data_IF_368879919137
#
_entry.id   IF_368879919137
#
_cell.length_a   1.000
_cell.length_b   1.000
_cell.length_c   1.000
_cell.angle_alpha   90.00
_cell.angle_beta   90.00
_cell.angle_gamma   90.00
#
_symmetry.space_group_name_H-M   'P 1'
#
loop_
_entity.id
_entity.type
_entity.pdbx_description
1 polymer ?
#
# COMPACT_ATOMS: atom_id res chain seq x y z
N UNK A 1 15.99 -4.54 -28.54
CA UNK A 1 14.42 -4.24 -28.05
C UNK A 1 14.49 -5.85 -27.34
N UNK A 2 14.35 -6.07 -25.53
CA UNK A 2 14.07 -7.25 -25.00
C UNK A 2 12.44 -7.82 -25.42
N UNK A 3 12.01 -8.17 -26.55
CA UNK A 3 11.13 -9.32 -26.46
C UNK A 3 10.74 -10.86 -25.50
N UNK A 4 10.02 -10.24 -24.37
CA UNK A 4 9.76 -12.04 -23.67
C UNK A 4 8.85 -13.27 -24.88
N UNK A 5 9.06 -14.20 -25.65
CA UNK A 5 7.51 -14.96 -26.05
C UNK A 5 7.53 -15.87 -25.28
N UNK A 6 6.13 -16.09 -24.86
CA UNK A 6 6.27 -17.48 -23.47
C UNK A 6 5.07 -18.28 -24.76
N UNK A 7 5.29 -19.34 -25.14
CA UNK A 7 4.77 -20.51 -25.54
C UNK A 7 3.90 -21.20 -24.48
N UNK A 8 3.27 -20.21 -24.20
CA UNK A 8 2.33 -20.59 -22.99
C UNK A 8 0.47 -20.44 -23.06
N UNK A 9 -0.14 -21.25 -22.93
CA UNK A 9 -1.25 -20.54 -23.58
C UNK A 9 -2.07 -20.25 -22.08
N UNK A 10 -1.71 -20.97 -21.17
CA UNK A 10 -2.45 -20.51 -19.77
C UNK A 10 -1.96 -19.06 -19.47
N UNK A 11 -0.41 -18.84 -19.41
CA UNK A 11 -0.18 -17.48 -19.56
C UNK A 11 -0.69 -16.37 -20.16
N UNK A 12 -1.01 -17.04 -21.57
CA UNK A 12 -1.45 -15.63 -22.40
C UNK A 12 -3.25 -15.22 -21.64
N UNK A 13 -3.80 -16.41 -21.18
CA UNK A 13 -5.23 -15.69 -20.71
C UNK A 13 -4.76 -15.10 -19.56
N UNK A 14 -3.83 -15.52 -18.46
CA UNK A 14 -3.86 -15.02 -17.33
C UNK A 14 -3.52 -13.22 -17.48
N UNK A 15 -2.59 -12.93 -18.82
CA UNK A 15 -2.05 -11.96 -18.85
C UNK A 15 -3.36 -11.01 -19.89
N UNK A 16 -4.12 -11.92 -20.13
CA UNK A 16 -5.25 -11.19 -21.16
C UNK A 16 -6.57 -10.64 -19.74
N UNK A 17 -6.93 -11.62 -19.23
CA UNK A 17 -7.80 -11.52 -18.31
C UNK A 17 -7.41 -10.51 -17.09
N UNK A 18 -6.42 -10.28 -16.43
CA UNK A 18 -5.80 -9.00 -15.96
C UNK A 18 -5.52 -8.32 -16.80
N UNK A 19 -4.73 -7.88 -17.56
CA UNK A 19 -5.50 -6.90 -19.02
C UNK A 19 -6.71 -6.44 -19.38
N UNK A 20 -7.17 -7.25 -18.84
CA UNK A 20 -9.14 -6.78 -19.08
C UNK A 20 -9.65 -6.35 -17.97
N UNK A 21 -9.28 -6.78 -16.67
CA UNK A 21 -9.80 -6.52 -15.24
C UNK A 21 -9.39 -4.77 -14.78
N UNK A 22 -8.09 -4.31 -15.04
CA UNK A 22 -8.22 -3.53 -14.95
C UNK A 22 -7.35 -2.17 -16.06
N UNK A 23 -7.98 -2.74 -17.28
CA UNK A 23 -8.30 -1.99 -18.43
C UNK A 23 -7.00 -1.41 -18.82
N UNK A 24 -5.84 -2.14 -18.80
CA UNK A 24 -4.44 -2.24 -19.31
C UNK A 24 -4.21 -3.11 -20.38
N UNK A 25 -2.92 -2.63 -21.12
CA UNK A 25 -3.01 -3.96 -22.11
C UNK A 25 -1.70 -4.84 -21.35
N UNK A 26 -2.00 -6.24 -21.97
CA UNK A 26 -1.10 -7.41 -21.22
C UNK A 26 -0.17 -7.07 -20.92
N UNK A 27 0.81 -6.18 -22.17
CA UNK A 27 2.56 -6.31 -21.37
C UNK A 27 2.61 -5.28 -19.84
N UNK A 28 1.71 -4.43 -19.56
CA UNK A 28 1.44 -3.91 -18.45
C UNK A 28 0.87 -4.67 -17.42
N UNK A 29 -0.30 -5.75 -17.46
CA UNK A 29 -0.51 -6.39 -16.90
C UNK A 29 0.61 -7.60 -16.31
N UNK A 30 1.70 -7.84 -17.26
CA UNK A 30 2.69 -8.91 -16.83
C UNK A 30 3.61 -8.35 -16.13
N UNK A 31 3.53 -6.88 -16.62
CA UNK A 31 4.91 -6.10 -15.41
C UNK A 31 4.43 -6.16 -14.30
N UNK A 32 3.11 -5.65 -14.58
CA UNK A 32 2.46 -5.23 -13.08
C UNK A 32 2.22 -6.59 -11.96
N UNK A 33 2.12 -7.87 -12.74
CA UNK A 33 1.91 -9.02 -11.69
C UNK A 33 3.67 -9.45 -11.27
N UNK A 34 4.23 -9.61 -12.55
CA UNK A 34 6.03 -9.49 -11.99
C UNK A 34 6.46 -8.51 -10.80
N UNK A 35 5.92 -7.47 -10.74
CA UNK A 35 6.30 -6.57 -10.05
C UNK A 35 5.85 -6.82 -8.55
N UNK A 36 4.22 -6.92 -8.32
CA UNK A 36 3.76 -7.91 -7.14
C UNK A 36 4.37 -8.56 -6.83
N UNK A 37 4.88 -9.77 -7.59
CA UNK A 37 5.43 -10.94 -6.78
C UNK A 37 6.69 -10.74 -5.98
N UNK A 38 7.70 -9.71 -7.36
CA UNK A 38 9.03 -9.63 -6.66
C UNK A 38 8.68 -8.79 -5.53
N UNK A 39 8.01 -7.92 -5.09
CA UNK A 39 7.64 -7.03 -4.31
C UNK A 39 7.08 -7.98 -2.83
N UNK A 40 6.19 -8.95 -3.21
CA UNK A 40 5.84 -10.31 -2.10
C UNK A 40 6.83 -10.78 -1.97
N UNK A 41 7.80 -10.82 -2.38
CA UNK A 41 9.53 -11.70 -2.15
C UNK A 41 10.02 -10.89 -1.28
N UNK A 42 10.15 -10.02 -1.66
CA UNK A 42 10.94 -8.40 -0.85
C UNK A 42 10.23 -8.54 0.57
N UNK A 43 8.88 -8.19 0.92
CA UNK A 43 8.02 -7.66 1.38
C UNK A 43 8.02 -9.09 2.56
N UNK A 44 8.06 -10.27 2.25
CA UNK A 44 8.36 -11.28 3.02
C UNK A 44 9.28 -12.10 3.60
N UNK A 45 10.58 -11.21 3.41
CA UNK A 45 12.08 -11.42 3.14
C UNK A 45 12.41 -10.09 4.17
N UNK A 46 11.63 -9.04 3.91
CA UNK A 46 11.66 -7.78 5.06
C UNK A 46 10.94 -7.48 5.20
N UNK A 47 9.91 -8.82 5.44
CA UNK A 47 8.40 -8.57 6.59
C UNK A 47 8.95 -8.51 7.66
N UNK A 48 8.82 -7.25 8.74
CA UNK A 48 9.40 -6.86 9.78
C UNK A 48 8.93 -8.27 10.90
N UNK A 49 9.28 -9.45 10.94
CA UNK A 49 9.03 -10.61 11.42
C UNK A 49 8.74 -10.10 12.95
N UNK A 50 9.09 -8.60 13.50
CA UNK A 50 8.57 -8.50 14.72
C UNK A 50 7.32 -8.12 14.99
N UNK A 51 6.76 -8.72 16.37
CA UNK A 51 5.47 -8.27 16.46
C UNK A 51 4.93 -6.62 16.13
N UNK A 52 4.23 -6.78 15.77
CA UNK A 52 3.38 -5.35 15.26
C UNK A 52 3.64 -4.61 15.95
N UNK A 53 3.50 -4.50 17.87
CA UNK A 53 3.54 -3.73 19.01
C UNK A 53 5.10 -3.25 18.81
N UNK A 54 6.27 -3.82 18.23
CA UNK A 54 7.27 -3.53 18.10
C UNK A 54 7.61 -2.74 16.86
N UNK A 55 6.88 -3.31 15.92
CA UNK A 55 6.88 -2.23 14.34
C UNK A 55 6.29 -0.86 15.08
N UNK A 56 5.13 -0.67 15.95
CA UNK A 56 4.55 0.05 16.04
C UNK A 56 5.31 1.20 17.11
N UNK A 57 5.85 0.66 18.19
CA UNK A 57 6.75 1.09 18.67
C UNK A 57 8.02 1.98 18.07
N UNK A 58 8.98 1.31 17.10
CA UNK A 58 9.78 1.46 16.12
C UNK A 58 9.41 3.01 15.67
N UNK A 59 8.14 2.70 14.92
CA UNK A 59 7.54 4.15 14.23
C UNK A 59 7.28 5.16 14.93
N UNK A 60 6.60 5.16 16.13
CA UNK A 60 6.18 6.40 16.77
C UNK A 60 8.29 6.88 17.83
N UNK A 61 9.22 6.09 17.11
CA UNK A 61 10.37 6.44 18.12
C UNK A 61 10.54 7.64 17.05
N UNK A 62 10.48 6.99 15.37
CA UNK A 62 11.25 7.70 14.61
C UNK A 62 10.16 8.95 13.89
N UNK A 63 9.16 8.65 14.18
CA UNK A 63 8.18 10.03 13.99
C UNK A 63 7.55 10.21 15.38
N UNK A 64 8.09 10.99 15.74
CA UNK A 64 7.56 11.72 17.41
C UNK A 64 6.66 12.45 17.02
N UNK A 65 5.32 12.47 17.60
CA UNK A 65 4.24 13.22 17.74
C UNK A 65 4.95 14.88 17.84
N UNK A 66 4.32 15.75 16.79
CA UNK A 66 4.47 17.29 17.18
C UNK A 66 4.63 17.36 18.52
N UNK A 67 5.07 18.65 18.98
CA UNK A 67 4.34 19.65 20.35
C UNK A 67 3.42 18.99 20.44
N UNK A 68 2.49 19.14 21.86
CA UNK A 68 1.05 18.74 22.46
C UNK A 68 0.44 20.26 22.01
N UNK A 69 -0.23 19.92 20.71
CA UNK A 69 -0.75 20.80 20.13
C UNK A 69 -1.82 21.61 21.13
N UNK A 70 -1.44 22.86 21.42
CA UNK A 70 -1.25 24.23 21.74
C UNK A 70 -2.79 23.56 23.31
N UNK A 71 -3.76 24.26 23.53
CA UNK A 71 -4.23 24.00 24.82
C UNK A 71 -5.47 23.36 24.07
N UNK A 72 -5.72 22.26 24.82
CA UNK A 72 -6.92 21.63 24.81
C UNK A 72 -8.16 22.35 24.82
N UNK A 73 -8.35 22.27 23.21
CA UNK A 73 -10.08 23.39 23.24
C UNK A 73 -11.03 22.66 23.90
N UNK A 74 -11.23 24.19 24.54
CA UNK A 74 -12.79 23.85 25.40
C UNK A 74 -13.70 23.74 24.85
N UNK A 75 -15.12 23.60 25.56
CA UNK A 75 -16.08 22.79 25.19
C UNK A 75 -17.19 23.86 23.89
N UNK A 76 -16.62 25.08 24.46
CA UNK A 76 -17.04 26.16 23.68
C UNK A 76 -16.76 25.96 22.27
N UNK A 77 -15.31 25.65 22.53
CA UNK A 77 -14.97 25.30 20.54
C UNK A 77 -15.42 24.06 19.78
N UNK A 78 -15.79 23.18 20.26
CA UNK A 78 -16.35 22.09 19.90
C UNK A 78 -18.11 22.54 19.43
N UNK A 79 -18.81 22.99 20.37
CA UNK A 79 -20.02 23.85 20.64
C UNK A 79 -20.12 24.46 19.14
N UNK A 80 -19.06 25.52 19.15
CA UNK A 80 -18.85 26.10 17.52
C UNK A 80 -18.84 25.53 16.31
N UNK A 81 -17.79 24.26 16.30
CA UNK A 81 -17.57 23.61 15.68
C UNK A 81 -18.91 22.64 14.96
N UNK A 82 -19.58 22.46 15.90
CA UNK A 82 -20.48 21.44 15.52
C UNK A 82 -22.23 22.15 15.40
N UNK A 83 -21.92 23.48 15.29
CA UNK A 83 -22.86 24.15 15.09
C UNK A 83 -24.40 24.56 15.92
N UNK A 84 -23.56 24.63 17.66
CA UNK A 84 -24.45 24.63 18.68
C UNK A 84 -25.32 23.86 18.59
N UNK A 85 -25.22 22.37 18.61
CA UNK A 85 -26.22 21.67 19.33
C UNK A 85 -26.37 20.93 20.63
#
# INVERSE_FOLDING_TARGET
MASLYIKDQEANALAEELATRRGMTKTAAVKLALRHELDRGETSERADDRPLRERMTDFWKRHPLPQEMGSIPNKAFYDDLSGGL
#
